data_IF_997728223324
#
_entry.id   IF_997728223324
#
_cell.length_a   1.000
_cell.length_b   1.000
_cell.length_c   1.000
_cell.angle_alpha   90.00
_cell.angle_beta   90.00
_cell.angle_gamma   90.00
#
_symmetry.space_group_name_H-M   'P 1'
#
loop_
_entity.id
_entity.type
_entity.pdbx_description
1 polymer ?
#
# COMPACT_ATOMS: atom_id res chain seq x y z
N UNK A 1 16.41 29.92 5.19
CA UNK A 1 16.99 28.62 5.08
C UNK A 1 15.89 27.97 5.85
N UNK A 2 15.49 26.43 4.93
CA UNK A 2 14.42 25.18 4.96
C UNK A 2 14.97 25.04 6.67
N UNK A 3 14.48 25.24 7.65
CA UNK A 3 14.62 23.95 9.25
C UNK A 3 14.83 22.55 8.47
N UNK A 4 15.81 22.39 8.97
CA UNK A 4 15.89 20.57 8.72
C UNK A 4 15.19 20.22 9.87
N UNK A 5 14.99 18.76 9.62
CA UNK A 5 14.27 18.18 10.08
C UNK A 5 14.10 17.23 11.33
N UNK A 6 13.88 17.30 12.21
CA UNK A 6 14.17 17.21 13.57
C UNK A 6 13.24 15.90 14.15
N UNK A 7 12.29 15.37 14.10
CA UNK A 7 11.37 14.45 14.16
C UNK A 7 11.88 13.49 13.46
N UNK A 8 12.68 12.20 14.27
CA UNK A 8 12.83 10.87 14.14
C UNK A 8 12.01 10.14 12.93
N UNK A 9 10.57 10.01 13.39
CA UNK A 9 9.67 9.71 12.43
C UNK A 9 9.79 10.07 10.92
N UNK A 10 9.72 11.42 11.02
CA UNK A 10 9.45 12.15 9.78
C UNK A 10 11.01 11.89 9.05
N UNK A 11 11.97 12.14 9.54
CA UNK A 11 13.16 11.77 9.19
C UNK A 11 13.04 9.98 8.10
N UNK A 12 12.33 9.29 8.50
CA UNK A 12 12.32 7.99 7.92
C UNK A 12 11.76 8.24 6.64
N UNK A 13 10.91 9.42 6.26
CA UNK A 13 10.82 9.63 4.70
C UNK A 13 12.14 9.89 3.62
N UNK A 14 12.45 8.90 3.46
CA UNK A 14 13.78 8.82 2.19
C UNK A 14 12.95 8.13 1.24
N UNK A 15 14.06 8.12 0.17
CA UNK A 15 13.94 7.03 -0.73
C UNK A 15 14.16 5.46 -0.80
N UNK A 16 15.09 5.81 0.18
CA UNK A 16 15.96 4.52 0.56
C UNK A 16 15.31 3.54 1.61
N UNK A 17 14.62 4.45 2.44
CA UNK A 17 14.00 3.54 3.68
C UNK A 17 12.18 2.95 3.20
N UNK A 18 12.01 3.36 1.50
CA UNK A 18 10.65 2.95 1.30
C UNK A 18 10.65 0.70 1.03
N UNK A 19 10.05 0.53 2.14
CA UNK A 19 9.48 -0.88 2.15
C UNK A 19 8.67 -1.16 0.83
N UNK A 20 7.85 -0.90 0.97
CA UNK A 20 6.80 -0.68 -0.45
C UNK A 20 5.49 0.01 -0.41
N UNK A 21 4.69 0.13 -1.50
CA UNK A 21 3.44 0.83 -1.31
C UNK A 21 2.17 0.38 -1.43
N UNK A 22 1.27 0.40 -0.99
CA UNK A 22 -0.13 -0.35 -0.87
C UNK A 22 -1.39 0.72 -1.98
N UNK A 23 -2.11 0.13 -2.60
CA UNK A 23 -3.01 0.77 -3.62
C UNK A 23 -4.42 -0.05 -3.01
N UNK A 24 -5.40 0.29 -3.32
CA UNK A 24 -6.59 -0.27 -3.85
C UNK A 24 -7.24 -0.70 -5.24
N UNK A 25 -8.23 -1.44 -5.49
CA UNK A 25 -8.75 -2.01 -6.39
C UNK A 25 -9.90 -1.14 -5.92
N UNK A 26 -10.61 -0.96 -6.91
CA UNK A 26 -11.62 -0.57 -6.98
C UNK A 26 -12.68 -2.06 -6.99
N UNK A 27 -13.91 -2.15 -5.53
CA UNK A 27 -14.11 -3.42 -5.05
C UNK A 27 -15.97 -3.58 -5.50
N UNK A 28 -16.50 -2.23 -6.40
CA UNK A 28 -17.62 -2.86 -6.86
C UNK A 28 -18.11 -2.94 -8.19
N UNK A 29 -17.01 -3.67 -8.71
CA UNK A 29 -16.97 -4.78 -10.20
C UNK A 29 -17.15 -6.05 -8.87
N UNK A 30 -18.29 -6.52 -8.70
CA UNK A 30 -18.54 -8.34 -8.16
C UNK A 30 -17.66 -9.23 -9.03
N UNK A 31 -17.50 -9.15 -9.88
CA UNK A 31 -16.86 -10.48 -10.71
C UNK A 31 -15.07 -9.78 -11.46
N UNK A 32 -14.38 -10.48 -11.21
CA UNK A 32 -12.61 -10.31 -11.60
C UNK A 32 -13.70 -10.45 -13.64
N UNK A 33 -14.48 -9.89 -13.56
CA UNK A 33 -14.87 -9.69 -15.20
C UNK A 33 -14.63 -8.10 -15.72
N UNK A 34 -13.40 -8.25 -16.41
CA UNK A 34 -12.81 -7.44 -17.13
C UNK A 34 -12.18 -5.74 -16.52
N UNK A 35 -12.55 -5.50 -15.37
CA UNK A 35 -12.12 -3.88 -14.81
C UNK A 35 -11.51 -4.04 -13.51
N UNK A 36 -10.63 -4.76 -13.32
CA UNK A 36 -9.92 -3.92 -12.49
C UNK A 36 -9.21 -3.04 -12.50
N UNK A 37 -9.51 -1.77 -12.22
CA UNK A 37 -9.16 -0.59 -12.24
C UNK A 37 -8.13 -0.09 -10.61
N UNK A 38 -7.01 0.21 -10.56
CA UNK A 38 -6.79 0.82 -9.52
C UNK A 38 -7.51 2.16 -9.21
N UNK A 39 -7.86 1.98 -8.29
CA UNK A 39 -9.20 2.76 -7.56
C UNK A 39 -8.54 3.87 -7.91
N UNK A 40 -9.75 5.03 -8.53
CA UNK A 40 -9.47 6.13 -9.31
C UNK A 40 -9.30 7.53 -8.45
N UNK A 41 -8.17 8.04 -8.68
CA UNK A 41 -8.12 8.87 -7.51
C UNK A 41 -6.97 8.98 -6.36
N UNK A 42 -6.65 7.25 -6.26
CA UNK A 42 -6.19 6.83 -5.47
C UNK A 42 -4.05 7.47 -5.03
N UNK A 43 -3.62 7.70 -4.78
CA UNK A 43 -2.31 7.37 -4.73
C UNK A 43 -1.97 6.66 -3.83
N UNK A 44 -0.91 5.99 -3.79
CA UNK A 44 0.27 4.57 -2.85
C UNK A 44 0.27 5.66 -1.50
N UNK A 45 -0.19 4.29 -0.63
CA UNK A 45 0.65 4.61 1.07
C UNK A 45 1.30 4.08 0.61
N UNK A 46 2.59 4.86 1.64
CA UNK A 46 4.15 4.01 1.95
C UNK A 46 4.07 3.52 2.74
N UNK A 47 5.15 2.61 3.14
CA UNK A 47 5.62 1.72 4.46
C UNK A 47 7.11 2.17 4.38
N UNK A 48 7.38 3.20 5.55
CA UNK A 48 9.10 3.50 5.60
C UNK A 48 9.51 3.17 6.95
N UNK A 49 10.97 3.12 6.52
CA UNK A 49 11.81 2.28 7.75
C UNK A 49 13.26 2.01 7.79
N UNK A 50 13.86 1.89 8.63
CA UNK A 50 15.56 1.72 8.82
C UNK A 50 16.17 0.23 8.58
N UNK A 51 16.90 0.16 7.53
CA UNK A 51 17.08 -1.64 7.00
C UNK A 51 17.30 -2.36 8.19
N UNK A 52 17.65 -1.66 9.48
CA UNK A 52 18.64 -2.19 10.75
C UNK A 52 16.85 -2.21 11.77
N UNK A 53 16.35 -1.24 11.70
CA UNK A 53 15.68 -1.19 12.14
C UNK A 53 14.11 -1.98 12.39
N UNK A 54 13.38 -2.58 13.52
CA UNK A 54 11.93 -3.05 13.37
C UNK A 54 10.84 -1.93 13.22
N UNK A 55 11.16 -0.74 13.69
CA UNK A 55 10.77 0.60 13.60
C UNK A 55 9.98 0.77 11.80
N UNK A 56 8.81 1.33 12.08
CA UNK A 56 8.09 1.68 10.70
C UNK A 56 7.32 2.53 11.05
N UNK A 57 7.10 3.41 10.07
CA UNK A 57 6.53 4.86 10.30
C UNK A 57 5.36 3.97 8.76
N UNK A 58 3.96 4.98 9.13
CA UNK A 58 3.00 4.51 7.48
C UNK A 58 2.83 6.04 7.94
N UNK A 59 3.13 6.53 6.01
CA UNK A 59 3.29 7.66 4.73
C UNK A 59 1.55 7.36 4.31
N UNK A 60 0.90 8.03 4.56
CA UNK A 60 -0.64 8.20 3.68
C UNK A 60 -0.61 9.47 3.31
N UNK A 61 0.30 10.22 2.17
CA UNK A 61 -0.58 11.64 1.98
C UNK A 61 -1.23 11.35 0.67
N UNK A 62 -2.44 10.44 0.64
CA UNK A 62 -3.23 10.54 -0.61
C UNK A 62 -4.47 9.60 0.18
N UNK A 63 -4.85 9.35 0.95
CA UNK A 63 -5.31 8.51 1.27
C UNK A 63 -6.73 9.03 1.73
N UNK A 64 -7.83 8.60 1.08
CA UNK A 64 -9.22 8.60 0.93
C UNK A 64 -9.91 9.40 2.75
N UNK A 65 -8.85 9.11 3.93
CA UNK A 65 -9.00 9.84 5.02
C UNK A 65 -8.32 10.93 4.85
N UNK A 66 -7.20 11.30 4.46
CA UNK A 66 -6.85 12.77 4.70
C UNK A 66 -4.46 12.07 4.35
N UNK A 67 -3.88 13.75 4.19
CA UNK A 67 -2.87 12.99 4.23
C UNK A 67 -2.18 13.05 5.77
N UNK A 68 -1.81 12.13 5.65
CA UNK A 68 -1.44 10.83 7.61
C UNK A 68 0.25 10.93 7.26
N UNK A 69 0.72 11.33 8.38
CA UNK A 69 2.15 10.81 8.64
C UNK A 69 1.90 9.71 10.07
N UNK A 70 1.78 8.25 10.03
CA UNK A 70 2.01 7.66 11.42
C UNK A 70 3.06 7.43 12.02
N UNK A 71 3.17 7.51 13.39
CA UNK A 71 4.50 7.21 14.46
C UNK A 71 5.10 5.96 13.99
N UNK A 72 6.65 6.03 13.81
CA UNK A 72 6.90 4.88 14.21
C UNK A 72 6.95 3.97 15.25
N UNK A 73 6.45 2.42 14.52
CA UNK A 73 6.21 1.43 15.61
C UNK A 73 6.87 0.41 15.16
N UNK A 74 7.18 -0.83 16.38
CA UNK A 74 7.55 -1.63 16.25
C UNK A 74 6.37 -2.87 15.21
N UNK A 75 6.80 -2.76 14.12
CA UNK A 75 6.02 -4.00 13.19
C UNK A 75 6.54 -5.16 12.71
N UNK A 76 5.39 -6.50 12.47
CA UNK A 76 5.27 -6.97 11.31
C UNK A 76 4.69 -7.15 10.21
N UNK A 77 5.22 -7.36 8.79
CA UNK A 77 4.59 -7.33 7.93
C UNK A 77 4.42 -8.76 7.25
N UNK A 78 3.15 -8.90 6.20
CA UNK A 78 2.81 -10.21 6.06
C UNK A 78 2.00 -10.34 4.84
N UNK A 79 1.49 -11.19 3.91
CA UNK A 79 0.92 -10.47 2.57
C UNK A 79 -0.21 -11.79 3.18
N UNK A 80 -1.87 -11.44 2.51
CA UNK A 80 -2.40 -12.79 2.21
C UNK A 80 -3.23 -12.56 0.93
N UNK A 81 -3.99 -13.98 0.67
CA UNK A 81 -4.76 -13.84 -0.25
C UNK A 81 -5.99 -14.69 0.48
N UNK A 82 -7.36 -14.46 -0.32
CA UNK A 82 -8.16 -15.45 0.15
C UNK A 82 -9.23 -15.40 -1.20
N UNK A 83 -9.48 -16.95 -1.92
CA UNK A 83 -10.56 -16.75 -2.51
C UNK A 83 -11.46 -15.59 -2.55
N UNK A 84 -12.40 -15.22 -3.90
CA UNK A 84 -12.94 -13.72 -3.72
C UNK A 84 -14.14 -13.70 -2.88
N UNK A 85 -14.39 -15.19 -2.21
CA UNK A 85 -15.98 -15.33 -1.37
C UNK A 85 -16.00 -16.01 -0.60
N UNK A 86 -15.16 -16.41 0.56
CA UNK A 86 -14.10 -16.71 1.66
C UNK A 86 -14.47 -15.34 2.46
N UNK A 87 -15.32 -15.59 3.31
CA UNK A 87 -15.26 -14.89 4.78
C UNK A 87 -14.22 -15.15 5.23
N UNK A 88 -13.18 -13.86 5.84
CA UNK A 88 -12.12 -13.57 6.52
C UNK A 88 -12.07 -13.93 8.00
N UNK A 89 -12.59 -15.58 8.19
CA UNK A 89 -12.90 -15.67 9.49
C UNK A 89 -11.94 -17.00 9.52
N UNK A 90 -10.96 -17.27 8.29
CA UNK A 90 -10.28 -18.25 8.32
C UNK A 90 -8.78 -17.71 9.00
N UNK A 91 -8.95 -16.16 8.84
CA UNK A 91 -7.36 -15.50 10.23
C UNK A 91 -7.32 -15.89 11.83
N UNK A 92 -8.51 -17.10 11.49
CA UNK A 92 -8.49 -17.37 13.08
C UNK A 92 -7.12 -19.26 13.42
N UNK A 93 -6.18 -18.61 13.47
CA UNK A 93 -4.98 -19.23 14.53
C UNK A 93 -5.24 -20.82 13.47
N UNK A 94 -3.26 -20.29 12.76
CA UNK A 94 -2.08 -20.25 13.37
C UNK A 94 -0.97 -20.40 12.17
N UNK A 95 0.13 -19.83 12.70
CA UNK A 95 0.97 -19.86 11.36
C UNK A 95 0.50 -18.65 10.72
N UNK A 96 1.88 -17.74 10.28
CA UNK A 96 1.89 -16.91 9.18
C UNK A 96 2.07 -16.71 8.09
N UNK A 97 3.01 -18.52 7.82
CA UNK A 97 3.34 -18.81 6.28
C UNK A 97 2.18 -20.20 6.22
N UNK A 98 0.80 -19.71 5.89
CA UNK A 98 0.14 -20.95 5.43
C UNK A 98 -0.43 -21.08 4.35
N UNK A 99 -0.56 -22.30 3.59
CA UNK A 99 -1.24 -22.18 1.89
C UNK A 99 -2.30 -22.98 1.86
N UNK A 100 -3.63 -23.26 1.97
CA UNK A 100 -4.33 -23.84 1.45
C UNK A 100 -4.22 -23.86 -0.13
N UNK A 101 -5.33 -24.68 -0.85
CA UNK A 101 -6.02 -24.34 -2.18
C UNK A 101 -7.15 -23.36 -2.57
N UNK A 102 -6.89 -22.33 -1.26
CA UNK A 102 -8.61 -21.18 -1.25
C UNK A 102 -8.19 -20.13 -0.60
N UNK A 103 -6.62 -20.42 0.42
CA UNK A 103 -6.43 -18.78 0.91
C UNK A 103 -4.49 -18.63 1.15
N UNK A 104 -4.05 -18.02 1.21
CA UNK A 104 -2.60 -18.30 1.57
C UNK A 104 -1.86 -17.02 2.11
N UNK A 105 -1.40 -17.13 3.80
CA UNK A 105 -0.31 -15.99 4.07
C UNK A 105 1.24 -16.02 3.79
N UNK A 106 1.76 -15.14 4.24
CA UNK A 106 3.17 -14.94 3.96
C UNK A 106 3.60 -13.94 5.08
N UNK A 107 4.73 -14.11 5.63
CA UNK A 107 5.67 -13.38 6.47
C UNK A 107 6.31 -12.30 5.81
N UNK A 108 6.33 -11.66 5.37
CA UNK A 108 7.56 -10.57 4.62
C UNK A 108 8.90 -10.50 5.39
N UNK A 109 8.65 -9.91 6.70
CA UNK A 109 9.52 -9.60 8.14
C UNK A 109 9.14 -8.69 8.92
N UNK A 110 9.92 -7.60 9.69
CA UNK A 110 9.78 -7.20 10.75
C UNK A 110 10.66 -5.99 10.64
N UNK A 111 11.97 -5.78 9.75
CA UNK A 111 12.67 -4.93 9.01
C UNK A 111 12.38 -4.95 7.74
N UNK A 112 12.60 -3.44 7.21
CA UNK A 112 12.60 -2.94 5.60
C UNK A 112 13.71 -3.73 4.67
N UNK A 113 14.89 -4.60 5.19
CA UNK A 113 15.61 -5.05 4.51
C UNK A 113 14.90 -6.61 4.41
N UNK A 114 14.44 -7.04 5.30
CA UNK A 114 13.32 -8.24 5.49
C UNK A 114 12.51 -8.85 4.46
N UNK A 115 11.96 -7.41 4.36
CA UNK A 115 10.75 -6.88 3.44
C UNK A 115 11.24 -6.80 2.13
N UNK A 116 11.96 -6.46 2.06
CA UNK A 116 12.72 -6.21 0.09
C UNK A 116 13.29 -7.32 -0.42
N UNK A 117 13.84 -8.05 0.52
CA UNK A 117 14.33 -9.19 0.41
C UNK A 117 13.82 -10.73 -0.44
N UNK A 118 12.43 -10.70 0.96
CA UNK A 118 11.42 -10.97 0.55
C UNK A 118 10.44 -10.61 -0.71
N UNK A 119 9.62 -9.66 -1.08
CA UNK A 119 9.42 -9.03 -2.06
C UNK A 119 10.44 -9.55 -3.13
N UNK A 120 11.51 -9.12 -3.47
CA UNK A 120 12.56 -9.46 -4.22
C UNK A 120 12.34 -10.85 -4.83
N UNK A 121 12.29 -12.23 -3.84
CA UNK A 121 12.20 -13.02 -4.01
C UNK A 121 10.42 -13.92 -4.31
N UNK A 122 9.93 -12.89 -4.56
CA UNK A 122 8.40 -12.95 -5.13
C UNK A 122 8.45 -12.73 -6.29
N UNK A 123 9.55 -11.89 -6.96
CA UNK A 123 9.66 -11.34 -8.46
C UNK A 123 10.17 -12.72 -9.33
N UNK A 124 10.86 -13.82 -8.90
CA UNK A 124 11.24 -14.96 -9.42
C UNK A 124 10.25 -15.34 -10.38
N UNK A 125 8.61 -15.53 -10.61
CA UNK A 125 8.10 -15.25 -11.97
C UNK A 125 7.37 -14.46 -11.81
N UNK A 126 6.87 -13.77 -13.27
CA UNK A 126 6.13 -13.38 -13.81
C UNK A 126 5.00 -12.98 -14.47
N UNK A 127 4.35 -12.11 -14.74
CA UNK A 127 3.08 -12.32 -15.54
C UNK A 127 2.64 -10.87 -16.50
N UNK A 128 2.13 -10.91 -17.31
CA UNK A 128 1.76 -9.63 -18.36
C UNK A 128 0.13 -10.08 -17.64
N UNK A 129 0.17 -8.21 -17.30
CA UNK A 129 -1.40 -7.91 -16.74
C UNK A 129 -2.82 -8.25 -17.81
N UNK A 130 -2.55 -8.72 -19.50
CA UNK A 130 -3.47 -9.02 -19.64
C UNK A 130 -3.46 -11.11 -20.03
N UNK A 131 -2.76 -10.95 -19.25
CA UNK A 131 -2.65 -13.17 -19.04
C UNK A 131 -3.98 -12.99 -17.40
N UNK A 132 -3.48 -12.01 -16.86
CA UNK A 132 -3.57 -11.91 -15.31
C UNK A 132 -5.16 -12.04 -15.66
N UNK A 133 -5.77 -10.66 -16.63
CA UNK A 133 -7.05 -10.49 -17.16
C UNK A 133 -7.61 -11.98 -17.65
N UNK A 134 -6.91 -12.28 -18.76
CA UNK A 134 -7.91 -13.65 -19.48
C UNK A 134 -7.76 -14.65 -18.13
N UNK A 135 -7.31 -15.35 -17.55
CA UNK A 135 -7.35 -16.16 -16.74
C UNK A 135 -8.15 -15.84 -15.68
N UNK A 136 -8.58 -14.12 -15.40
CA UNK A 136 -9.58 -14.06 -14.18
C UNK A 136 -10.84 -13.98 -14.45
N UNK A 137 -11.50 -13.77 -16.15
CA UNK A 137 -12.18 -13.45 -16.78
C UNK A 137 -13.82 -14.67 -16.65
N UNK A 138 -14.42 -14.22 -15.93
CA UNK A 138 -15.90 -15.12 -15.57
C UNK A 138 -16.40 -15.40 -16.87
N UNK A 139 -16.21 -14.65 -17.99
CA UNK A 139 -17.32 -14.96 -18.96
C UNK A 139 -16.40 -16.26 -19.94
N UNK A 140 -15.11 -16.42 -19.39
CA UNK A 140 -14.09 -17.71 -19.60
C UNK A 140 -13.59 -18.30 -18.64
N UNK A 141 -14.62 -19.25 -18.57
CA UNK A 141 -14.23 -20.44 -17.27
C UNK A 141 -13.68 -21.29 -17.20
N UNK A 142 -12.92 -21.54 -18.58
CA UNK A 142 -12.13 -22.48 -19.28
C UNK A 142 -11.16 -21.93 -19.46
N UNK A 143 -10.59 -20.17 -19.02
CA UNK A 143 -9.41 -19.75 -18.84
C UNK A 143 -9.35 -20.02 -17.41
N UNK A 144 -7.78 -20.35 -17.26
CA UNK A 144 -7.32 -21.07 -15.83
C UNK A 144 -5.59 -20.44 -15.72
N UNK A 145 -5.56 -20.10 -14.69
CA UNK A 145 -4.36 -19.83 -14.08
C UNK A 145 -3.32 -20.53 -14.79
N UNK A 146 -1.89 -20.37 -15.67
CA UNK A 146 -1.45 -20.88 -15.52
C UNK A 146 -0.07 -21.61 -14.96
N UNK A 147 -0.10 -20.87 -14.21
CA UNK A 147 1.01 -20.96 -13.09
C UNK A 147 0.27 -22.24 -12.07
N UNK A 148 1.05 -23.15 -11.31
CA UNK A 148 0.65 -23.90 -10.31
C UNK A 148 0.05 -23.16 -9.08
N UNK A 149 -1.03 -24.10 -8.27
CA UNK A 149 -1.54 -23.52 -7.42
C UNK A 149 -0.50 -23.12 -6.22
N UNK A 150 -0.94 -21.81 -5.51
CA UNK A 150 -0.18 -21.34 -4.18
C UNK A 150 1.48 -20.78 -5.21
N UNK A 151 1.65 -20.72 -5.98
CA UNK A 151 2.40 -20.01 -6.68
C UNK A 151 2.54 -18.20 -6.99
N UNK A 152 2.62 -17.17 -6.02
CA UNK A 152 3.28 -16.29 -6.23
C UNK A 152 3.70 -15.72 -7.94
N UNK A 153 3.11 -14.56 -8.04
CA UNK A 153 3.55 -14.07 -9.43
C UNK A 153 3.41 -12.66 -9.29
N UNK A 154 4.44 -11.99 -9.93
CA UNK A 154 4.97 -10.83 -10.22
C UNK A 154 3.94 -10.23 -11.69
N UNK A 155 3.43 -8.80 -11.54
CA UNK A 155 2.52 -8.07 -12.64
C UNK A 155 4.16 -7.11 -13.27
N UNK A 156 4.56 -7.56 -14.06
CA UNK A 156 5.19 -6.66 -14.44
C UNK A 156 5.08 -5.13 -15.94
N UNK A 157 3.65 -5.55 -15.91
CA UNK A 157 3.13 -4.31 -17.07
C UNK A 157 1.58 -4.05 -16.58
N UNK A 158 1.65 -3.05 -17.32
CA UNK A 158 -0.21 -1.84 -17.44
C UNK A 158 -0.18 -1.53 -15.99
N UNK A 159 -1.16 -1.39 -15.16
CA UNK A 159 -1.86 -0.64 -14.28
C UNK A 159 -1.45 -1.56 -13.13
N UNK A 160 -1.22 -2.62 -13.43
CA UNK A 160 -0.95 -2.95 -12.35
C UNK A 160 0.74 -3.87 -11.93
N UNK A 161 1.02 -2.89 -12.62
CA UNK A 161 3.23 -3.34 -12.38
C UNK A 161 3.34 -2.94 -11.02
N UNK A 162 3.78 -3.76 -10.58
CA UNK A 162 4.57 -4.04 -9.66
C UNK A 162 4.18 -4.27 -8.30
N UNK A 163 2.35 -5.39 -8.49
CA UNK A 163 1.98 -6.19 -7.73
C UNK A 163 2.01 -7.63 -7.96
N UNK A 164 1.79 -7.76 -6.44
CA UNK A 164 1.76 -9.53 -6.44
C UNK A 164 0.76 -9.84 -6.22
N UNK A 165 0.20 -11.02 -6.98
CA UNK A 165 -0.88 -12.25 -7.30
C UNK A 165 -0.34 -13.65 -6.88
N UNK A 166 -1.24 -13.94 -6.42
CA UNK A 166 -1.23 -15.76 -5.34
C UNK A 166 -1.98 -16.86 -6.85
N UNK A 167 -1.62 -18.01 -6.85
CA UNK A 167 -2.85 -19.04 -7.96
C UNK A 167 -3.65 -19.59 -6.72
N UNK A 168 -4.71 -19.24 -6.32
CA UNK A 168 -5.68 -20.32 -5.82
C UNK A 168 -6.81 -20.88 -6.44
N UNK A 169 -7.23 -21.58 -5.95
CA UNK A 169 -8.92 -21.56 -6.48
C UNK A 169 -10.05 -21.62 -5.88
N UNK A 170 -10.97 -20.64 -6.97
CA UNK A 170 -12.14 -20.44 -6.89
C UNK A 170 -13.07 -21.45 -5.98
N UNK A 171 -14.42 -20.85 -5.81
CA UNK A 171 -15.36 -21.89 -5.50
C UNK A 171 -16.23 -23.08 -6.38
N UNK A 172 -15.78 -22.83 -8.07
CA UNK A 172 -15.89 -23.61 -8.72
C UNK A 172 -14.77 -25.02 -8.84
N UNK A 173 -13.59 -24.18 -8.11
CA UNK A 173 -12.46 -25.35 -7.97
C UNK A 173 -11.92 -25.23 -9.37
N UNK A 174 -11.87 -23.76 -9.60
CA UNK A 174 -10.78 -23.05 -10.77
C UNK A 174 -9.84 -22.42 -10.41
N UNK A 175 -8.14 -22.82 -10.77
CA UNK A 175 -7.24 -21.96 -10.60
C UNK A 175 -7.49 -20.33 -11.25
N UNK A 176 -7.28 -19.66 -10.40
CA UNK A 176 -7.57 -17.71 -10.73
C UNK A 176 -6.22 -16.99 -9.59
N UNK A 177 -5.80 -16.02 -10.66
CA UNK A 177 -5.17 -14.98 -9.79
C UNK A 177 -5.63 -14.67 -8.87
N UNK A 178 -5.04 -14.52 -7.50
CA UNK A 178 -6.14 -13.81 -6.49
C UNK A 178 -4.92 -12.71 -6.13
N UNK A 179 -5.58 -11.01 -5.76
CA UNK A 179 -4.53 -10.41 -5.57
C UNK A 179 -3.64 -10.74 -3.59
N UNK A 180 -2.39 -10.25 -3.81
CA UNK A 180 -2.25 -10.16 -2.02
C UNK A 180 -1.82 -9.10 -1.80
N UNK A 181 -2.55 -9.02 -0.30
CA UNK A 181 -3.29 -7.73 0.28
C UNK A 181 -2.18 -7.63 1.19
N UNK A 182 -1.67 -6.52 1.77
CA UNK A 182 -0.48 -6.76 3.04
C UNK A 182 -1.40 -6.82 4.33
N UNK A 183 -0.94 -7.54 5.27
CA UNK A 183 -1.22 -7.22 6.20
C UNK A 183 -0.27 -6.56 7.44
N UNK A 184 -0.44 -5.85 8.28
CA UNK A 184 0.46 -5.27 9.03
C UNK A 184 -0.25 -5.55 10.28
N UNK A 185 0.62 -5.69 12.05
CA UNK A 185 0.41 -5.39 13.02
C UNK A 185 1.51 -5.28 14.20
N UNK A 186 1.51 -4.40 14.83
CA UNK A 186 2.43 -3.97 16.27
C UNK A 186 2.52 -5.10 16.98
N UNK A 187 4.18 -5.13 16.88
CA UNK A 187 5.08 -6.57 17.87
C UNK A 187 5.42 -5.76 19.21
N UNK A 188 5.02 -6.04 20.59
CA UNK A 188 5.79 -6.01 21.57
C UNK A 188 7.03 -6.94 21.95
N UNK A 189 6.93 -7.49 21.11
CA UNK A 189 8.75 -8.68 21.12
C UNK A 189 8.65 -9.52 20.08
N UNK A 190 9.77 -9.46 19.65
CA UNK A 190 10.52 -10.36 18.05
C UNK A 190 10.24 -11.70 18.52
N UNK A 191 9.55 -12.29 19.55
CA UNK A 191 8.62 -13.84 19.31
C UNK A 191 7.32 -13.74 18.84
N UNK A 192 6.85 -12.78 18.63
CA UNK A 192 5.48 -12.55 18.21
C UNK A 192 5.52 -12.52 16.61
N UNK A 193 6.47 -12.46 15.93
CA UNK A 193 6.60 -12.81 14.53
C UNK A 193 6.03 -13.67 13.93
N UNK A 194 5.53 -14.76 14.55
CA UNK A 194 5.09 -16.27 14.15
C UNK A 194 3.79 -16.61 14.60
N UNK A 195 2.77 -15.74 14.78
CA UNK A 195 1.36 -15.28 15.20
C UNK A 195 0.59 -14.19 14.82
N UNK A 196 -0.45 -14.18 14.11
CA UNK A 196 -0.90 -13.58 14.49
C UNK A 196 -1.45 -12.64 15.74
N UNK A 197 -2.33 -11.45 15.77
CA UNK A 197 -2.81 -11.33 16.90
C UNK A 197 -3.83 -11.97 16.72
N UNK A 198 -4.65 -12.53 17.98
CA UNK A 198 -5.81 -12.99 18.04
C UNK A 198 -6.75 -12.12 18.17
N UNK A 199 -6.67 -10.93 18.10
CA UNK A 199 -7.81 -9.85 18.30
C UNK A 199 -8.08 -9.26 16.35
N UNK A 200 -8.64 -9.37 15.33
CA UNK A 200 -8.58 -9.25 14.59
C UNK A 200 -8.50 -7.73 14.37
N UNK A 201 -9.13 -6.72 15.14
CA UNK A 201 -8.74 -5.88 14.91
C UNK A 201 -7.60 -4.98 15.28
N UNK A 202 -6.65 -5.21 15.56
CA UNK A 202 -5.14 -5.40 15.83
C UNK A 202 -4.20 -5.54 14.61
N UNK A 203 -5.20 -5.89 13.53
CA UNK A 203 -4.28 -6.30 12.51
C UNK A 203 -4.58 -5.21 11.26
N UNK A 204 -4.25 -3.97 10.77
CA UNK A 204 -4.20 -3.70 9.44
C UNK A 204 -3.91 -4.37 8.49
N UNK A 205 -4.96 -4.40 7.48
CA UNK A 205 -5.20 -4.89 6.50
C UNK A 205 -5.92 -4.28 5.04
N UNK A 206 -5.82 -5.05 4.15
CA UNK A 206 -7.11 -4.76 3.56
C UNK A 206 -6.50 -4.12 1.50
N UNK A 207 -5.30 -3.84 1.77
CA UNK A 207 -4.35 -2.93 0.65
C UNK A 207 -3.55 -4.59 0.00
N UNK A 208 -3.51 -3.95 -1.61
CA UNK A 208 -2.49 -4.66 -2.46
C UNK A 208 -1.25 -3.98 -2.42
N UNK A 209 0.11 -4.75 -2.25
CA UNK A 209 1.07 -4.33 -2.54
C UNK A 209 1.47 -3.68 -3.96
N UNK A 210 2.18 -2.67 -3.24
CA UNK A 210 3.11 -2.67 -4.90
C UNK A 210 4.57 -2.11 -4.51
N UNK A 211 5.40 -3.04 -5.20
CA UNK A 211 6.54 -2.84 -4.94
C UNK A 211 7.12 -1.18 -4.95
N UNK A 212 8.16 -0.87 -3.57
CA UNK A 212 9.15 0.34 -3.90
C UNK A 212 9.45 0.48 -4.84
N UNK A 213 10.05 -0.05 -6.14
CA UNK A 213 10.51 0.61 -7.56
C UNK A 213 9.97 1.08 -8.22
N UNK A 214 8.04 0.59 -7.95
CA UNK A 214 6.99 0.96 -8.65
C UNK A 214 5.99 1.73 -7.95
N UNK A 215 6.66 2.66 -7.47
CA UNK A 215 5.88 3.80 -6.38
C UNK A 215 6.22 4.86 -7.26
N UNK A 216 7.17 5.42 -7.37
CA UNK A 216 7.78 6.33 -8.23
C UNK A 216 6.99 6.38 -9.56
N UNK A 217 7.27 5.34 -10.30
CA UNK A 217 6.27 4.93 -11.64
C UNK A 217 5.10 4.97 -11.94
N UNK A 218 4.46 4.80 -10.58
CA UNK A 218 2.71 5.23 -10.31
C UNK A 218 2.58 6.60 -10.35
N UNK A 219 3.34 7.70 -8.92
CA UNK A 219 2.95 9.03 -9.00
C UNK A 219 3.35 9.58 -10.30
N UNK A 220 4.44 9.10 -11.39
CA UNK A 220 4.62 9.90 -12.23
C UNK A 220 3.57 9.79 -13.47
N UNK A 221 2.73 8.62 -13.26
CA UNK A 221 1.64 8.67 -14.05
C UNK A 221 0.58 8.85 -14.02
N UNK A 222 0.32 9.50 -13.09
CA UNK A 222 -0.75 10.44 -12.45
C UNK A 222 -1.01 11.52 -12.67
N UNK A 223 -1.98 12.44 -13.82
CA UNK A 223 -2.19 13.30 -14.52
C UNK A 223 -2.77 14.54 -13.44
N UNK A 224 -1.51 15.52 -13.75
CA UNK A 224 -1.64 16.75 -13.14
C UNK A 224 -0.90 16.76 -11.87
N UNK A 225 0.13 15.66 -12.00
CA UNK A 225 0.51 15.27 -10.30
C UNK A 225 2.33 15.65 -10.54
N UNK A 226 2.42 15.64 -12.02
CA UNK A 226 4.40 15.20 -12.54
C UNK A 226 5.24 14.54 -11.89
N UNK A 227 6.21 14.40 -12.66
CA UNK A 227 7.22 13.32 -11.98
C UNK A 227 7.70 13.78 -10.44
N UNK A 228 8.03 15.11 -10.01
CA UNK A 228 8.42 15.57 -9.56
C UNK A 228 7.91 15.67 -7.72
N UNK A 229 6.75 15.26 -7.73
CA UNK A 229 5.69 15.37 -6.80
C UNK A 229 5.82 14.46 -5.74
N UNK A 230 6.48 12.98 -6.34
CA UNK A 230 7.14 11.74 -5.47
C UNK A 230 8.40 12.36 -4.36
N UNK A 231 9.31 13.55 -5.25
CA UNK A 231 10.59 13.69 -4.86
C UNK A 231 10.31 14.88 -3.43
N UNK A 232 8.90 15.72 -4.05
CA UNK A 232 8.82 16.81 -3.29
C UNK A 232 8.16 16.20 -1.75
N UNK A 233 7.74 15.36 -1.89
CA UNK A 233 6.91 14.09 -0.69
C UNK A 233 8.15 14.01 0.04
N UNK A 234 9.06 13.35 -1.04
CA UNK A 234 10.04 12.71 0.01
C UNK A 234 10.82 14.02 0.64
N UNK A 235 10.26 15.46 0.71
CA UNK A 235 11.39 16.61 1.19
C UNK A 235 11.11 16.08 2.62
N UNK A 236 10.01 16.04 3.14
CA UNK A 236 9.12 16.26 4.63
C UNK A 236 10.22 15.62 5.16
N UNK A 237 10.85 14.23 5.07
CA UNK A 237 11.84 13.23 5.79
C UNK A 237 13.20 13.99 5.96
N UNK A 238 13.37 15.94 4.96
CA UNK A 238 14.74 16.77 5.20
C UNK A 238 14.62 17.94 5.91
N UNK A 239 13.27 18.55 5.78
CA UNK A 239 12.67 19.42 6.10
C UNK A 239 11.93 19.51 6.58
N UNK A 240 11.62 20.40 7.72
CA UNK A 240 10.60 20.56 8.31
C UNK A 240 9.26 21.26 7.33
N UNK A 241 7.78 21.03 7.51
CA UNK A 241 6.98 21.18 6.35
C UNK A 241 5.97 22.21 7.27
N UNK A 242 5.29 22.61 6.83
CA UNK A 242 4.10 23.41 6.73
C UNK A 242 3.00 23.09 6.05
N UNK A 243 1.22 22.84 6.47
CA UNK A 243 0.33 23.43 5.85
C UNK A 243 0.18 24.67 6.07
N UNK A 244 -0.51 24.84 5.05
CA UNK A 244 -0.74 26.50 4.73
C UNK A 244 -2.21 26.55 3.98
N UNK A 245 -3.70 26.82 5.01
CA UNK A 245 -4.56 27.11 4.57
C UNK A 245 -5.21 28.69 5.05
N UNK A 246 -6.04 28.89 3.83
CA UNK A 246 -6.80 30.25 3.67
C UNK A 246 -8.15 29.68 4.62
N UNK A 247 -8.46 30.16 5.44
CA UNK A 247 -9.38 30.89 6.29
C UNK A 247 -10.05 31.96 6.14
N UNK A 248 -11.45 31.94 5.72
CA UNK A 248 -11.70 33.25 5.44
C UNK A 248 -11.60 33.83 4.12
N UNK A 249 -11.48 35.23 3.90
CA UNK A 249 -11.08 35.68 3.23
C UNK A 249 -9.85 36.83 2.60
N UNK A 250 -8.99 36.31 4.33
CA UNK A 250 -7.53 36.64 4.33
C UNK A 250 -6.71 36.33 5.38
N UNK A 251 -7.28 34.96 6.36
CA UNK A 251 -6.72 34.51 7.93
C UNK A 251 -5.63 33.19 6.83
N UNK A 252 -4.28 33.48 6.61
CA UNK A 252 -3.50 32.36 6.52
C UNK A 252 -2.78 31.47 7.92
N UNK A 253 -4.06 30.38 7.64
CA UNK A 253 -2.94 29.29 8.77
C UNK A 253 -1.89 28.61 8.26
N UNK A 254 -0.99 28.46 9.23
CA UNK A 254 0.29 28.00 8.84
C UNK A 254 0.35 26.47 10.11
N UNK A 255 0.29 25.38 9.70
CA UNK A 255 0.42 24.39 10.74
C UNK A 255 1.69 23.76 10.30
N UNK A 256 2.53 23.05 11.16
CA UNK A 256 3.51 22.35 11.34
C UNK A 256 2.84 20.52 10.88
N UNK A 257 3.53 20.04 9.94
CA UNK A 257 3.41 18.45 9.61
C UNK A 257 3.70 17.68 10.13
N UNK A 258 3.17 17.39 11.99
CA UNK A 258 3.46 16.19 12.44
C UNK A 258 3.26 14.82 12.67
N UNK A 259 3.82 13.80 13.18
CA UNK A 259 3.26 12.77 12.96
C UNK A 259 1.98 12.40 13.90
N UNK A 260 1.42 11.43 13.81
CA UNK A 260 0.01 10.66 14.09
C UNK A 260 -1.12 12.05 13.78
N UNK A 261 -0.90 13.34 13.03
CA UNK A 261 -1.82 14.10 12.57
C UNK A 261 -2.35 13.82 11.76
N UNK A 262 -3.99 13.42 10.90
CA UNK A 262 -4.70 13.95 10.03
C UNK A 262 -4.63 15.36 9.31
N UNK A 263 -4.17 15.26 8.27
CA UNK A 263 -4.01 16.42 7.44
C UNK A 263 -5.16 16.55 6.45
N UNK A 264 -5.73 17.70 6.11
CA UNK A 264 -6.80 17.77 4.49
C UNK A 264 -7.71 16.50 4.62
N UNK A 265 -8.00 16.12 6.22
CA UNK A 265 -9.26 14.87 5.57
C UNK A 265 -10.20 14.96 4.64
N UNK A 266 -11.02 14.28 4.39
CA UNK A 266 -11.54 14.10 3.01
C UNK A 266 -12.72 15.00 3.65
N UNK A 267 -12.85 14.91 5.41
CA UNK A 267 -14.54 15.90 5.46
C UNK A 267 -14.76 17.18 5.56
N UNK A 268 -13.03 17.28 5.28
CA UNK A 268 -13.22 18.89 4.74
C UNK A 268 -13.46 19.48 3.70
N UNK A 269 -13.14 18.53 2.47
CA UNK A 269 -13.70 18.82 0.97
C UNK A 269 -15.19 18.31 0.72
N UNK A 270 -16.23 18.22 2.01
CA UNK A 270 -17.75 18.07 1.61
C UNK A 270 -17.69 16.18 1.34
N UNK A 271 -16.41 15.54 1.51
CA UNK A 271 -16.61 14.41 0.72
C UNK A 271 -16.10 13.92 -0.54
N UNK A 272 -15.70 14.88 -1.26
CA UNK A 272 -15.07 15.05 -2.75
C UNK A 272 -13.68 14.78 -2.64
N UNK A 273 -13.39 13.92 -2.88
CA UNK A 273 -11.91 12.83 -3.49
C UNK A 273 -11.28 13.99 -4.22
N UNK A 274 -11.42 14.22 -5.15
CA UNK A 274 -11.09 15.00 -6.52
C UNK A 274 -10.71 16.76 -5.70
N UNK A 275 -11.29 17.38 -4.80
CA UNK A 275 -10.79 18.13 -4.47
C UNK A 275 -9.95 18.42 -3.72
N UNK A 276 -9.76 17.28 -2.49
CA UNK A 276 -8.99 16.66 -1.19
C UNK A 276 -7.88 16.51 -2.13
N UNK A 277 -8.12 15.84 -3.22
CA UNK A 277 -6.45 15.33 -4.34
C UNK A 277 -5.72 16.88 -4.72
N UNK A 278 -6.69 17.66 -5.26
CA UNK A 278 -6.33 18.74 -5.71
C UNK A 278 -5.33 19.82 -4.91
N UNK A 279 -5.72 19.63 -3.25
CA UNK A 279 -5.74 20.57 -2.29
C UNK A 279 -3.80 19.60 -1.90
N UNK A 280 -3.88 18.05 -1.93
CA UNK A 280 -2.41 17.65 -1.64
C UNK A 280 -1.63 18.26 -2.73
N UNK A 281 -2.35 18.42 -4.09
CA UNK A 281 -1.49 18.58 -5.11
C UNK A 281 -0.73 19.69 -5.13
N UNK A 282 -1.52 20.69 -4.33
CA UNK A 282 -0.73 21.96 -4.42
C UNK A 282 0.34 22.11 -3.20
N UNK A 283 -0.26 21.36 -2.22
CA UNK A 283 0.36 20.62 -0.79
C UNK A 283 2.33 20.41 -1.76
N UNK A 284 1.62 19.46 -2.59
CA UNK A 284 3.26 18.63 -3.01
C UNK A 284 4.07 19.93 -4.31
N UNK A 285 3.62 20.31 -4.70
CA UNK A 285 3.85 21.67 -5.96
C UNK A 285 4.54 22.62 -5.06
N UNK A 286 3.70 23.34 -4.25
CA UNK A 286 4.13 24.50 -3.34
C UNK A 286 4.93 24.15 -1.66
N UNK A 287 5.93 22.99 -2.07
CA UNK A 287 7.49 23.07 -1.50
C UNK A 287 8.08 23.90 -2.33
N UNK A 288 8.06 25.09 -2.60
CA UNK A 288 9.19 25.76 -2.71
C UNK A 288 10.00 26.70 -1.38
N UNK A 289 11.48 26.91 -1.11
CA UNK A 289 11.96 26.57 -0.50
C UNK A 289 11.98 28.23 0.08
#
# INVERSE_FOLDING_TARGET
MPVVQDDATLQLISADNIMFGTIDFDKDDPVLSNDYTVKQLQMPSMYMGNDADVEASRYRPFHSSGFMVGQAQQRVFGMYSEAVYIQKATLKSTVVDNSSDKSASFILGKTPKEVRDKLTSFKAVTIKISDLIAANDESQPEKKAKHPLNQIVYVEDGAFAGTFWITLKDNKGNSKYNNLQIMDWDITSTSDIQKFPNEREKIHWGHTCIEHNKIRDFYAALPDVGSDSFDNLLKLGKYQQFLVLVSGKNDLKTWEILPNAEWLPRSMYNLNAKAQLDAVKLMASGFES
#
